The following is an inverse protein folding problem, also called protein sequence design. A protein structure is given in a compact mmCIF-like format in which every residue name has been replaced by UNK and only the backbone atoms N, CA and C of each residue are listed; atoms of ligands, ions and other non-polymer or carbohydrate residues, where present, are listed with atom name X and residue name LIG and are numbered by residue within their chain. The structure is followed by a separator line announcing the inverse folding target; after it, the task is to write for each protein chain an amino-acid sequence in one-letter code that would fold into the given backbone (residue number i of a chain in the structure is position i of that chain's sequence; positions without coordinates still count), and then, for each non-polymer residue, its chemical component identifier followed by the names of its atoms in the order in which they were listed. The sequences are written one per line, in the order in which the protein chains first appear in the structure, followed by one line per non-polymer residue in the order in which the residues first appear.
data_IF_254378996730
#
_entry.id   IF_254378996730
#
_cell.length_a   1.000
_cell.length_b   1.000
_cell.length_c   1.000
_cell.angle_alpha   90.00
_cell.angle_beta   90.00
_cell.angle_gamma   90.00
#
_symmetry.space_group_name_H-M   'P 1'
#
loop_
_entity.id
_entity.type
_entity.pdbx_description
1 polymer ?
#
# COMPACT_ATOMS: atom_id res chain seq x y z
N UNK A 1 47.34 23.02 38.53
CA UNK A 1 46.72 21.82 38.44
C UNK A 1 45.35 21.90 38.20
N UNK A 2 44.93 22.83 36.98
CA UNK A 2 43.73 22.73 36.78
C UNK A 2 43.82 22.13 35.41
N UNK A 3 43.01 20.56 34.91
CA UNK A 3 42.46 20.00 34.06
C UNK A 3 41.17 19.60 33.55
N UNK A 4 40.68 19.68 32.86
CA UNK A 4 39.70 19.69 31.80
C UNK A 4 38.05 19.78 32.24
N UNK A 5 37.85 20.70 32.32
CA UNK A 5 36.08 20.88 32.48
C UNK A 5 35.27 21.55 31.07
N UNK A 6 36.01 21.47 30.50
CA UNK A 6 35.60 21.99 29.11
C UNK A 6 35.39 21.06 28.02
N UNK A 7 35.74 19.48 27.93
CA UNK A 7 35.49 18.29 27.20
C UNK A 7 33.54 18.17 27.33
N UNK A 8 33.17 17.75 28.58
CA UNK A 8 31.79 17.27 28.46
C UNK A 8 30.60 17.87 27.92
N UNK A 9 30.53 19.51 28.34
CA UNK A 9 29.88 20.21 27.83
C UNK A 9 29.52 20.48 26.24
N UNK A 10 30.43 20.30 25.77
CA UNK A 10 30.48 20.06 24.56
C UNK A 10 29.84 18.98 23.70
N UNK A 11 30.11 17.86 23.95
CA UNK A 11 29.85 16.74 23.56
C UNK A 11 28.28 16.47 23.35
N UNK A 12 27.78 16.89 24.77
CA UNK A 12 26.27 16.88 25.68
C UNK A 12 25.34 17.44 24.05
N UNK A 13 25.95 18.77 23.75
CA UNK A 13 25.13 19.55 22.99
C UNK A 13 25.27 19.31 21.12
N UNK A 14 26.02 18.28 20.67
CA UNK A 14 26.12 17.91 19.70
C UNK A 14 25.75 16.54 19.77
N UNK A 15 25.41 16.13 20.28
CA UNK A 15 24.44 14.34 20.88
C UNK A 15 22.92 15.58 20.94
N UNK A 16 22.83 16.60 21.44
CA UNK A 16 20.90 16.85 21.47
C UNK A 16 20.85 17.33 19.90
N UNK A 17 21.90 18.36 19.36
CA UNK A 17 21.68 18.89 18.04
C UNK A 17 21.12 17.81 16.93
N UNK A 18 22.14 16.66 17.23
CA UNK A 18 22.08 15.34 15.87
C UNK A 18 20.73 14.53 16.09
N UNK A 19 19.89 14.65 17.42
CA UNK A 19 18.56 14.29 18.03
C UNK A 19 17.52 14.72 17.20
N UNK A 20 17.58 15.89 16.89
CA UNK A 20 16.63 17.21 16.52
C UNK A 20 16.36 16.94 15.24
N UNK A 21 17.38 16.51 14.40
CA UNK A 21 17.34 15.95 12.74
C UNK A 21 16.24 15.29 12.02
N UNK A 22 15.91 14.13 13.11
CA UNK A 22 15.15 12.53 12.46
C UNK A 22 13.84 12.84 12.86
N UNK A 23 13.37 13.84 13.42
CA UNK A 23 11.52 13.89 13.17
C UNK A 23 10.83 15.03 12.01
N UNK A 24 11.82 14.88 11.21
CA UNK A 24 10.92 15.64 9.46
C UNK A 24 10.84 13.98 8.83
N UNK A 25 9.46 13.23 9.18
CA UNK A 25 9.27 12.27 8.39
C UNK A 25 8.21 13.12 7.13
N UNK A 26 8.98 12.82 6.10
CA UNK A 26 8.02 13.43 4.99
C UNK A 26 6.68 12.40 5.19
N UNK A 27 5.28 13.21 6.03
CA UNK A 27 4.08 12.65 5.55
C UNK A 27 3.65 13.03 4.26
N UNK A 28 3.51 12.36 3.70
CA UNK A 28 3.09 12.75 1.60
C UNK A 28 1.62 13.34 2.54
N UNK A 29 1.41 14.37 2.05
CA UNK A 29 0.34 15.15 2.05
C UNK A 29 -1.17 14.32 1.55
N UNK A 30 -2.22 14.39 1.75
CA UNK A 30 -3.41 13.78 1.31
C UNK A 30 -3.23 14.30 -0.28
N UNK A 31 -3.57 13.83 -0.87
CA UNK A 31 -3.64 13.32 -2.98
C UNK A 31 -5.43 14.20 -2.78
N UNK A 32 -5.30 15.18 -3.66
CA UNK A 32 -6.61 16.17 -3.23
C UNK A 32 -6.82 16.10 -5.31
N UNK A 33 -8.12 16.35 -5.03
CA UNK A 33 -8.60 16.10 -6.78
C UNK A 33 -8.11 17.62 -7.19
N UNK A 34 -8.13 17.35 -8.68
CA UNK A 34 -7.63 18.56 -9.54
C UNK A 34 -8.71 19.34 -9.43
N UNK A 35 -9.17 20.47 -9.21
CA UNK A 35 -10.51 21.37 -8.81
C UNK A 35 -10.83 21.48 -11.22
N UNK A 36 -9.14 22.06 -11.60
CA UNK A 36 -9.52 21.97 -12.93
C UNK A 36 -9.62 21.21 -13.91
N UNK A 37 -9.61 19.68 -13.43
CA UNK A 37 -10.00 18.87 -14.25
C UNK A 37 -11.21 18.75 -14.47
N UNK A 38 -12.35 18.37 -15.49
CA UNK A 38 -13.77 18.48 -15.57
C UNK A 38 -14.14 16.71 -15.68
N UNK A 39 -13.30 15.70 -15.80
CA UNK A 39 -13.26 14.46 -16.32
C UNK A 39 -13.66 13.73 -14.92
N UNK A 40 -13.47 12.44 -15.21
CA UNK A 40 -13.26 11.22 -14.12
C UNK A 40 -11.55 11.47 -13.57
N UNK A 41 -11.46 11.61 -12.49
CA UNK A 41 -10.42 11.36 -11.50
C UNK A 41 -10.05 10.19 -11.34
N UNK A 42 -8.96 9.56 -10.29
CA UNK A 42 -8.85 9.15 -9.80
C UNK A 42 -7.45 9.16 -8.59
N UNK A 43 -7.33 8.65 -7.57
CA UNK A 43 -5.92 8.86 -6.31
C UNK A 43 -5.71 7.83 -5.30
N UNK A 44 -4.87 7.41 -4.91
CA UNK A 44 -4.94 6.17 -4.07
C UNK A 44 -4.35 6.99 -2.97
N UNK A 45 -4.90 6.33 -1.46
CA UNK A 45 -4.03 6.53 -0.22
C UNK A 45 -3.50 5.15 0.14
N UNK A 46 -2.64 5.25 0.53
CA UNK A 46 -1.21 5.68 -0.01
C UNK A 46 -1.34 5.67 -1.30
N UNK A 47 -0.07 6.07 -1.67
CA UNK A 47 0.25 6.16 -3.31
C UNK A 47 1.54 5.14 -2.96
N UNK A 48 2.33 4.89 -2.13
CA UNK A 48 3.19 4.03 -2.31
C UNK A 48 3.12 2.95 -0.98
N UNK A 49 3.09 1.66 -1.33
CA UNK A 49 2.83 0.66 -0.32
C UNK A 49 4.48 -0.25 -0.30
N UNK A 50 4.22 -1.17 0.51
CA UNK A 50 5.42 -2.14 0.72
C UNK A 50 4.85 -3.41 0.63
N UNK A 51 5.45 -4.73 0.10
CA UNK A 51 5.11 -5.90 0.27
C UNK A 51 5.59 -6.94 1.33
N UNK A 52 5.50 -6.12 2.20
CA UNK A 52 6.09 -7.46 3.79
C UNK A 52 4.53 -7.57 4.18
N UNK A 53 4.47 -9.19 4.11
CA UNK A 53 2.98 -9.74 4.47
C UNK A 53 2.02 -8.69 5.88
N UNK A 54 3.01 -8.64 6.93
CA UNK A 54 2.82 -8.03 7.98
C UNK A 54 2.05 -6.64 7.82
N UNK A 55 2.69 -5.85 7.10
CA UNK A 55 2.46 -4.50 7.20
C UNK A 55 1.79 -4.11 6.09
N UNK A 56 1.36 -4.70 5.24
CA UNK A 56 0.51 -4.84 3.85
C UNK A 56 -1.15 -5.57 4.57
N UNK A 57 -1.20 -5.97 5.32
CA UNK A 57 -2.51 -6.77 5.67
C UNK A 57 -2.83 -5.16 6.74
N UNK A 58 -2.15 -5.08 7.37
CA UNK A 58 -2.84 -4.05 8.99
C UNK A 58 -2.83 -2.72 7.77
N UNK A 59 -2.51 -2.45 6.97
CA UNK A 59 -2.86 -0.97 5.96
C UNK A 59 -3.60 -0.82 4.95
N UNK A 60 -4.73 -0.06 5.17
CA UNK A 60 -6.04 0.10 4.34
C UNK A 60 -5.06 0.61 2.96
N UNK A 61 -5.35 0.03 2.14
CA UNK A 61 -5.41 1.15 0.22
C UNK A 61 -6.42 1.44 -0.26
N UNK A 62 -6.82 2.55 -0.56
CA UNK A 62 -8.13 3.13 -0.46
C UNK A 62 -8.13 4.05 -1.79
N UNK A 63 -8.78 3.35 -2.60
CA UNK A 63 -9.04 4.32 -4.29
C UNK A 63 -9.86 5.54 -4.05
N UNK A 64 -10.30 6.76 -4.27
CA UNK A 64 -11.16 7.53 -4.50
C UNK A 64 -11.15 7.78 -5.75
N UNK A 65 -12.55 7.86 -6.38
CA UNK A 65 -12.73 8.38 -7.43
C UNK A 65 -13.59 9.73 -7.34
N UNK A 66 -14.30 10.89 -8.61
CA UNK A 66 -14.57 11.65 -8.30
C UNK A 66 -15.06 12.02 -10.37
N UNK A 67 -16.24 12.22 -10.57
CA UNK A 67 -16.63 12.61 -11.78
C UNK A 67 -17.59 11.05 -12.98
N UNK A 68 -17.76 10.16 -11.70
CA UNK A 68 -18.37 9.09 -12.92
C UNK A 68 -19.66 9.23 -12.54
N UNK A 69 -20.64 8.29 -13.19
CA UNK A 69 -21.73 8.75 -13.47
C UNK A 69 -22.68 8.10 -11.88
N UNK A 70 -23.47 8.53 -11.40
CA UNK A 70 -24.10 8.48 -10.09
C UNK A 70 -24.97 7.13 -10.71
N UNK A 71 -24.68 6.46 -9.26
CA UNK A 71 -25.73 4.82 -9.45
C UNK A 71 -24.64 4.39 -10.52
N UNK A 72 -23.51 3.97 -11.01
CA UNK A 72 -22.93 3.39 -11.46
C UNK A 72 -21.65 2.14 -10.57
N UNK A 73 -21.51 0.86 -11.08
CA UNK A 73 -20.36 0.17 -10.42
C UNK A 73 -19.14 0.59 -10.99
N UNK A 74 -18.21 0.61 -10.26
CA UNK A 74 -16.44 0.80 -10.73
C UNK A 74 -15.90 0.01 -9.77
N UNK A 75 -14.65 -0.59 -11.07
CA UNK A 75 -13.58 -1.29 -10.70
C UNK A 75 -12.21 -0.70 -10.75
N UNK A 76 -11.05 -1.15 -9.81
CA UNK A 76 -10.00 -0.76 -10.10
C UNK A 76 -8.85 -2.13 -9.72
N UNK A 77 -8.18 -1.85 -11.17
CA UNK A 77 -7.43 -2.63 -11.79
C UNK A 77 -6.00 -1.93 -11.71
N UNK A 78 -4.73 -3.01 -11.55
CA UNK A 78 -3.33 -2.47 -11.53
C UNK A 78 -3.11 -3.23 -13.13
N UNK A 79 -2.66 -2.32 -13.46
CA UNK A 79 -2.33 -2.48 -15.10
C UNK A 79 -1.01 -3.14 -15.37
N UNK A 80 -0.95 -4.40 -16.34
CA UNK A 80 0.63 -4.50 -17.20
C UNK A 80 1.41 -5.39 -15.55
N UNK A 81 0.61 -6.40 -14.58
CA UNK A 81 1.25 -7.24 -13.97
C UNK A 81 1.75 -8.54 -14.11
N UNK A 82 2.96 -8.11 -14.04
CA UNK A 82 3.98 -9.36 -14.74
C UNK A 82 3.43 -10.84 -13.74
N UNK A 83 2.83 -12.09 -13.82
CA UNK A 83 2.46 -12.95 -13.33
C UNK A 83 2.77 -14.05 -14.75
N UNK A 84 3.78 -15.35 -14.39
CA UNK A 84 4.08 -15.70 -15.30
C UNK A 84 4.84 -15.82 -16.52
N UNK A 85 5.76 -14.47 -16.67
CA UNK A 85 6.15 -14.28 -17.82
C UNK A 85 5.04 -13.60 -19.21
N UNK A 86 4.16 -13.34 -18.40
CA UNK A 86 3.03 -12.36 -19.02
C UNK A 86 2.36 -11.13 -18.14
N UNK A 87 1.98 -10.28 -19.01
CA UNK A 87 1.45 -9.11 -18.30
C UNK A 87 0.03 -8.72 -18.08
N UNK A 88 -0.60 -8.86 -17.90
CA UNK A 88 -1.87 -8.74 -16.89
C UNK A 88 -2.69 -8.08 -16.11
N UNK A 89 -4.11 -6.95 -16.13
CA UNK A 89 -4.64 -6.68 -15.38
C UNK A 89 -4.84 -7.38 -14.17
N UNK A 90 -4.86 -7.08 -12.67
CA UNK A 90 -5.26 -7.47 -11.64
C UNK A 90 -6.39 -6.68 -10.87
N UNK A 91 -7.58 -7.22 -10.99
CA UNK A 91 -8.62 -5.94 -10.22
C UNK A 91 -7.70 -6.17 -8.55
N UNK A 92 -8.27 -4.79 -7.94
CA UNK A 92 -7.95 -4.72 -6.40
C UNK A 92 -8.70 -4.56 -5.67
N UNK A 93 -10.14 -3.85 -6.14
CA UNK A 93 -11.13 -3.23 -5.75
C UNK A 93 -12.06 -3.13 -6.38
N UNK A 94 -13.71 -2.97 -6.12
CA UNK A 94 -14.96 -2.26 -6.45
C UNK A 94 -15.71 -1.60 -5.53
N UNK A 95 -16.41 -0.95 -6.27
CA UNK A 95 -17.17 0.17 -5.51
C UNK A 95 -18.67 0.59 -5.85
N UNK A 96 -19.72 1.39 -5.60
CA UNK A 96 -20.66 1.92 -6.27
C UNK A 96 -20.47 3.28 -5.90
N UNK A 97 -20.82 4.29 -7.26
CA UNK A 97 -20.69 5.55 -7.61
C UNK A 97 -21.67 6.02 -6.81
N UNK A 98 -21.61 7.33 -5.61
CA UNK A 98 -22.73 8.11 -4.73
C UNK A 98 -23.21 8.87 -5.61
N UNK A 99 -24.01 9.56 -5.14
CA UNK A 99 -24.93 10.66 -5.95
C UNK A 99 -24.21 11.67 -5.97
N UNK A 100 -23.18 11.94 -5.35
CA UNK A 100 -22.09 13.22 -6.07
C UNK A 100 -21.44 13.04 -7.33
N UNK A 101 -20.97 11.37 -7.82
CA UNK A 101 -20.13 11.00 -8.54
C UNK A 101 -19.36 10.89 -8.03
N UNK A 102 -18.90 10.51 -7.02
CA UNK A 102 -17.86 9.76 -6.40
C UNK A 102 -17.74 8.70 -5.37
N UNK A 103 -16.39 8.16 -5.47
CA UNK A 103 -16.43 6.68 -4.86
C UNK A 103 -15.18 6.23 -4.13
N UNK A 104 -15.60 5.20 -3.11
CA UNK A 104 -14.17 5.08 -2.17
C UNK A 104 -13.83 3.58 -2.16
N UNK A 105 -13.50 2.73 -2.91
CA UNK A 105 -12.94 1.80 -3.19
C UNK A 105 -11.91 0.62 -2.02
N UNK A 106 -11.78 0.28 -1.10
CA UNK A 106 -10.86 -0.64 -0.49
C UNK A 106 -10.82 -1.69 -0.87
N UNK A 107 -8.90 -1.72 -1.10
CA UNK A 107 -8.53 -3.25 -1.19
C UNK A 107 -9.00 -3.95 -0.28
N UNK A 108 -9.76 -4.72 -0.62
CA UNK A 108 -10.26 -6.42 0.31
C UNK A 108 -8.75 -7.07 0.61
N UNK A 109 -8.86 -7.33 2.12
CA UNK A 109 -8.08 -8.46 2.60
C UNK A 109 -7.26 -9.50 1.85
N UNK A 110 -8.50 -10.19 0.89
CA UNK A 110 -7.80 -11.17 0.28
C UNK A 110 -6.96 -10.60 -1.15
N UNK A 111 -7.86 -9.74 -1.67
CA UNK A 111 -7.12 -9.27 -3.04
C UNK A 111 -5.60 -8.59 -2.61
N UNK A 112 -5.32 -8.45 -1.31
CA UNK A 112 -4.09 -8.10 -1.19
C UNK A 112 -2.86 -9.25 -1.18
N UNK A 113 -4.12 -10.08 -0.46
CA UNK A 113 -3.07 -11.64 -0.36
C UNK A 113 -3.08 -12.65 -1.45
N UNK A 114 -4.19 -12.63 -2.84
CA UNK A 114 -4.22 -13.06 -3.64
C UNK A 114 -3.32 -12.72 -4.67
N UNK A 115 -3.39 -11.06 -5.23
CA UNK A 115 -3.33 -10.51 -5.99
C UNK A 115 -1.78 -10.16 -5.79
N UNK A 116 -1.13 -9.04 -4.52
CA UNK A 116 -0.14 -8.04 -4.36
C UNK A 116 0.95 -8.97 -3.75
N UNK A 117 0.38 -10.35 -2.62
CA UNK A 117 1.52 -11.03 -2.57
C UNK A 117 1.85 -12.34 -3.15
N UNK A 118 0.65 -13.01 -3.83
CA UNK A 118 0.23 -14.08 -4.76
C UNK A 118 0.52 -15.14 -3.42
N UNK A 119 -0.09 -14.85 -2.45
CA UNK A 119 -0.46 -15.66 -1.36
C UNK A 119 -1.52 -16.43 -1.90
N UNK A 120 -1.83 -17.96 -0.23
CA UNK A 120 -3.16 -18.15 -0.41
C UNK A 120 -2.92 -18.45 0.92
N UNK A 121 -4.56 -18.20 1.21
CA UNK A 121 -5.25 -18.36 2.72
C UNK A 121 -5.50 -19.79 2.70
N UNK A 122 -4.81 -20.02 4.25
CA UNK A 122 -5.57 -21.25 5.15
C UNK A 122 -5.35 -20.90 6.36
N UNK A 123 -6.12 -22.40 7.74
CA UNK A 123 -6.12 -22.33 8.40
C UNK A 123 -4.99 -23.74 9.29
N UNK A 124 -4.42 -22.88 10.47
CA UNK A 124 -3.93 -23.65 11.44
C UNK A 124 -4.43 -24.82 11.95
N UNK A 125 -3.84 -25.87 12.70
CA UNK A 125 -4.60 -26.77 13.67
C UNK A 125 -5.53 -26.06 14.81
N UNK A 126 -4.98 -24.66 14.95
CA UNK A 126 -6.03 -24.35 15.94
C UNK A 126 -7.22 -23.66 15.15
N UNK A 127 -7.47 -23.76 14.04
CA UNK A 127 -8.32 -22.96 13.31
C UNK A 127 -8.39 -21.61 13.03
N UNK A 128 -6.75 -20.66 13.15
CA UNK A 128 -6.93 -19.42 12.88
C UNK A 128 -6.15 -19.20 11.53
N UNK A 129 -7.03 -18.34 11.20
CA UNK A 129 -6.89 -17.89 9.75
C UNK A 129 -4.98 -17.23 9.72
N UNK A 130 -4.02 -18.42 8.32
CA UNK A 130 -2.84 -17.81 7.81
C UNK A 130 -2.55 -17.80 6.65
N UNK A 131 -1.52 -17.46 6.27
CA UNK A 131 -1.17 -16.78 5.10
C UNK A 131 0.28 -17.96 4.48
N UNK A 132 -0.04 -18.18 3.54
CA UNK A 132 0.59 -19.36 3.22
C UNK A 132 1.77 -18.48 1.97
N UNK A 133 2.69 -18.18 1.68
CA UNK A 133 3.34 -17.25 1.05
C UNK A 133 4.07 -18.53 0.17
N UNK A 134 3.80 -18.98 -0.85
CA UNK A 134 4.60 -19.86 -1.72
C UNK A 134 4.81 -19.39 -2.75
N UNK A 135 4.49 -18.31 -3.29
CA UNK A 135 5.74 -17.60 -4.70
C UNK A 135 5.95 -16.15 -4.51
N UNK A 136 6.58 -15.70 -4.89
CA UNK A 136 7.07 -14.51 -4.95
C UNK A 136 6.18 -13.12 -5.26
N UNK A 137 5.61 -12.37 -4.16
CA UNK A 137 5.09 -11.31 -4.61
C UNK A 137 5.50 -11.01 -5.89
N UNK A 138 4.34 -9.65 -6.26
CA UNK A 138 4.16 -8.86 -7.77
C UNK A 138 5.77 -8.22 -7.68
N UNK A 139 6.10 -8.17 -9.09
CA UNK A 139 7.56 -7.11 -8.59
C UNK A 139 7.30 -5.80 -8.28
N UNK A 140 8.53 -5.22 -7.42
CA UNK A 140 8.34 -3.75 -7.28
C UNK A 140 8.57 -2.88 -8.64
N UNK A 141 7.75 -2.16 -8.68
CA UNK A 141 7.48 -0.95 -10.01
C UNK A 141 6.52 -0.02 -9.76
N UNK A 142 6.25 0.93 -9.98
CA UNK A 142 5.56 1.90 -10.47
C UNK A 142 4.13 1.18 -11.42
N UNK A 143 3.14 1.00 -10.93
CA UNK A 143 1.66 0.77 -11.69
C UNK A 143 1.14 1.77 -11.81
N UNK A 144 -0.06 1.39 -13.36
CA UNK A 144 -0.95 2.10 -13.06
C UNK A 144 -2.32 1.68 -12.78
N UNK A 145 -2.68 2.49 -11.82
CA UNK A 145 -3.66 2.32 -11.06
C UNK A 145 -5.23 2.19 -12.10
N UNK A 146 -6.29 1.63 -12.32
CA UNK A 146 -7.04 2.29 -13.41
C UNK A 146 -8.39 1.81 -12.88
N UNK A 147 -9.52 2.94 -12.72
CA UNK A 147 -10.62 2.50 -12.49
C UNK A 147 -11.65 2.79 -14.04
N UNK A 148 -12.76 1.91 -13.86
CA UNK A 148 -13.51 1.80 -15.12
C UNK A 148 -14.70 1.70 -14.56
N UNK A 149 -16.01 2.31 -14.91
CA UNK A 149 -17.53 2.68 -14.80
C UNK A 149 -18.08 1.11 -15.75
N UNK A 150 -18.91 0.53 -15.21
CA UNK A 150 -19.36 -0.93 -16.02
C UNK A 150 -20.14 0.04 -17.21
N UNK A 151 -21.38 0.66 -16.92
CA UNK A 151 -22.30 1.20 -17.80
C UNK A 151 -21.97 2.25 -18.75
N UNK A 152 -21.16 3.50 -17.82
CA UNK A 152 -21.26 4.65 -18.65
C UNK A 152 -19.57 4.48 -19.35
N UNK A 153 -18.24 3.66 -19.14
CA UNK A 153 -17.17 2.81 -19.51
C UNK A 153 -16.32 4.64 -19.08
N UNK A 154 -16.60 5.20 -18.19
CA UNK A 154 -15.87 6.45 -17.51
C UNK A 154 -14.52 5.46 -17.53
N UNK A 155 -13.56 6.50 -17.69
CA UNK A 155 -12.22 5.79 -16.83
C UNK A 155 -11.43 6.41 -15.89
N UNK A 156 -10.52 6.77 -15.03
CA UNK A 156 -9.76 7.27 -14.60
C UNK A 156 -8.48 6.79 -13.90
N UNK A 157 -7.05 7.26 -14.05
CA UNK A 157 -5.57 6.97 -13.57
C UNK A 157 -5.07 7.55 -13.11
N UNK A 158 -4.27 6.56 -11.93
CA UNK A 158 -3.12 7.34 -11.38
C UNK A 158 -1.90 6.26 -11.36
N UNK A 159 -0.84 7.04 -11.00
CA UNK A 159 0.40 6.01 -10.33
C UNK A 159 0.11 5.54 -8.96
N UNK A 160 0.38 4.13 -8.70
CA UNK A 160 0.34 3.45 -7.54
C UNK A 160 2.06 2.88 -7.42
N UNK A 161 2.64 3.24 -6.92
CA UNK A 161 3.88 2.60 -5.99
C UNK A 161 4.07 1.33 -5.21
N UNK A 162 4.78 0.44 -5.85
CA UNK A 162 5.05 -0.80 -4.65
C UNK A 162 6.21 -0.88 -4.64
N UNK A 163 6.90 -0.98 -3.55
CA UNK A 163 8.23 -1.67 -3.16
C UNK A 163 8.30 -2.70 -2.76
N UNK A 164 9.21 -3.25 -2.66
CA UNK A 164 9.58 -4.61 -1.61
C UNK A 164 9.80 -4.90 -0.53
N UNK A 165 9.86 -5.47 -0.02
CA UNK A 165 9.76 -5.52 1.47
C UNK A 165 11.10 -5.09 2.42
N UNK A 166 11.22 -4.10 3.24
CA UNK A 166 11.74 -3.49 3.95
C UNK A 166 12.39 -5.03 4.93
N UNK A 167 13.33 -3.92 5.69
CA UNK A 167 14.74 -4.71 6.60
C UNK A 167 13.49 -4.78 7.70
N UNK A 168 12.20 -3.76 8.20
CA UNK A 168 10.65 -3.75 9.09
C UNK A 168 10.49 -4.77 8.78
N UNK A 169 9.88 -4.72 7.64
CA UNK A 169 9.15 -5.51 7.11
C UNK A 169 9.28 -7.08 7.09
N UNK A 170 10.57 -7.43 6.78
CA UNK A 170 11.46 -9.09 6.84
C UNK A 170 11.20 -9.84 8.32
N UNK A 171 11.44 -8.76 9.25
CA UNK A 171 11.67 -9.14 10.78
C UNK A 171 9.77 -9.11 11.07
N UNK A 172 9.19 -8.46 11.15
CA UNK A 172 7.69 -8.63 11.07
C UNK A 172 6.80 -9.44 10.45
N UNK A 173 7.40 -10.07 9.38
CA UNK A 173 7.17 -11.31 8.64
C UNK A 173 7.81 -12.37 9.28
N UNK A 174 9.10 -12.44 9.74
CA UNK A 174 9.45 -13.55 10.53
C UNK A 174 8.83 -13.73 11.58
N UNK A 175 8.24 -12.63 12.80
CA UNK A 175 7.78 -12.89 14.21
C UNK A 175 6.66 -13.13 13.28
N UNK A 176 5.92 -13.41 12.39
CA UNK A 176 4.57 -13.32 12.26
C UNK A 176 4.79 -15.19 11.44
N UNK A 177 5.84 -15.73 11.06
CA UNK A 177 6.27 -17.14 11.06
C UNK A 177 6.42 -17.57 12.57
N UNK A 178 6.88 -17.33 13.43
CA UNK A 178 7.24 -17.73 14.52
C UNK A 178 5.75 -17.86 15.24
N UNK A 179 5.01 -17.14 15.54
CA UNK A 179 3.50 -17.02 15.63
C UNK A 179 2.62 -17.96 15.29
N UNK A 180 3.18 -18.57 13.86
CA UNK A 180 2.41 -19.48 13.46
C UNK A 180 1.31 -18.91 12.36
N UNK A 181 1.25 -17.46 11.81
CA UNK A 181 0.64 -16.54 11.36
C UNK A 181 0.77 -16.52 9.72
N UNK A 182 2.34 -16.46 9.49
CA UNK A 182 2.84 -16.81 8.36
C UNK A 182 3.67 -18.11 7.92
N UNK A 183 3.28 -18.52 6.60
CA UNK A 183 3.93 -20.10 6.42
C UNK A 183 4.19 -19.90 5.32
N UNK A 184 6.26 -20.23 4.90
CA UNK A 184 6.84 -20.12 3.34
C UNK A 184 6.46 -21.29 3.41
N UNK A 185 6.33 -21.59 2.05
CA UNK A 185 6.64 -22.97 1.49
C UNK A 185 8.00 -22.65 0.49
#
# INVERSE_FOLDING_TARGET
MNANLFGIKGLSLIISSVMLFFVFGCASAPKEFDAKITGPQLIVEPDTITLGVANLLKKPIIFKGKGFKPGDSVFVSLLGVEKGGQKMDIALADAEVDQAGGFVAGVPTLSKITELLRADMGSNAKMENIVIVSKPPIPAGTYTARAVSMESNLKAETPFCIKGPSVGDSIKDWLGGLAGKIVKK
#
